data_IF_894750908240
#
_entry.id   IF_894750908240
#
_cell.length_a   1.000
_cell.length_b   1.000
_cell.length_c   1.000
_cell.angle_alpha   90.00
_cell.angle_beta   90.00
_cell.angle_gamma   90.00
#
_symmetry.space_group_name_H-M   'P 1'
#
loop_
_entity.id
_entity.type
_entity.pdbx_description
1 polymer ?
#
# COMPACT_ATOMS: atom_id res chain seq x y z
N UNK A 1 -18.48 7.39 -26.52
CA UNK A 1 -17.66 6.68 -25.28
C UNK A 1 -15.93 7.55 -26.18
N UNK A 2 -15.32 7.81 -24.82
CA UNK A 2 -13.73 8.63 -24.89
C UNK A 2 -12.73 7.50 -24.64
N UNK A 3 -11.89 8.22 -25.75
CA UNK A 3 -11.25 6.80 -26.10
C UNK A 3 -9.41 8.15 -25.12
N UNK A 4 -9.01 7.38 -24.26
CA UNK A 4 -7.97 7.60 -23.78
C UNK A 4 -6.53 7.45 -24.37
N UNK A 5 -5.39 7.99 -24.64
CA UNK A 5 -4.21 7.89 -25.50
C UNK A 5 -3.58 8.21 -24.91
N UNK A 6 -2.38 7.28 -24.44
CA UNK A 6 -1.60 7.92 -23.08
C UNK A 6 0.23 7.00 -23.55
N UNK A 7 0.86 8.01 -23.49
CA UNK A 7 2.60 7.36 -23.15
C UNK A 7 2.78 6.68 -22.16
N UNK A 8 2.41 5.00 -21.35
CA UNK A 8 3.09 4.49 -20.48
C UNK A 8 4.43 4.46 -20.18
N UNK A 9 5.47 5.03 -21.23
CA UNK A 9 6.84 4.68 -20.84
C UNK A 9 7.49 5.87 -21.73
N UNK A 10 7.07 7.09 -20.95
CA UNK A 10 8.15 8.20 -21.92
C UNK A 10 9.36 8.23 -21.11
N UNK A 11 10.29 8.56 -22.62
CA UNK A 11 11.96 8.86 -22.35
C UNK A 11 12.79 7.24 -22.00
N UNK A 12 12.05 6.22 -22.44
CA UNK A 12 13.23 4.78 -22.28
C UNK A 12 14.06 5.26 -23.78
N UNK A 13 15.46 6.01 -23.30
CA UNK A 13 16.42 6.07 -24.65
C UNK A 13 17.28 5.02 -24.62
N UNK A 14 16.79 3.74 -25.32
CA UNK A 14 18.03 3.29 -26.58
C UNK A 14 17.97 2.25 -27.29
N UNK A 15 16.39 1.55 -27.40
CA UNK A 15 16.25 0.29 -28.26
C UNK A 15 14.32 0.64 -28.91
N UNK A 16 13.24 0.63 -28.25
CA UNK A 16 11.94 0.75 -28.56
C UNK A 16 11.01 2.29 -28.81
N UNK A 17 10.59 2.38 -29.36
CA UNK A 17 9.36 3.85 -29.50
C UNK A 17 8.87 3.97 -28.49
N UNK A 18 7.99 5.40 -27.83
CA UNK A 18 7.34 5.25 -26.59
C UNK A 18 5.94 4.28 -26.90
N UNK A 19 5.02 3.92 -25.55
CA UNK A 19 4.55 2.77 -25.78
C UNK A 19 3.61 3.62 -25.58
N UNK A 20 2.89 4.22 -26.34
CA UNK A 20 1.86 4.77 -26.85
C UNK A 20 0.25 3.82 -26.81
N UNK A 21 -0.35 4.24 -25.85
CA UNK A 21 -1.76 2.57 -25.58
C UNK A 21 -2.99 3.75 -25.40
N UNK A 22 -3.96 3.13 -26.64
CA UNK A 22 -5.13 3.99 -26.64
C UNK A 22 -6.18 2.81 -25.68
N UNK A 23 -6.74 3.36 -24.76
CA UNK A 23 -7.86 2.59 -23.79
C UNK A 23 -9.37 3.31 -23.84
N UNK A 24 -10.17 2.87 -24.27
CA UNK A 24 -11.49 3.04 -24.29
C UNK A 24 -12.32 2.87 -23.27
N UNK A 25 -13.03 3.91 -22.62
CA UNK A 25 -13.88 3.55 -21.39
C UNK A 25 -15.29 3.22 -21.69
N UNK A 26 -15.82 2.71 -21.44
CA UNK A 26 -17.32 2.39 -21.44
C UNK A 26 -18.34 3.22 -20.50
N UNK A 27 -19.53 3.07 -21.14
CA UNK A 27 -20.30 3.98 -20.59
C UNK A 27 -20.61 4.57 -19.36
N UNK A 28 -20.33 3.66 -17.86
CA UNK A 28 -20.74 4.07 -17.01
C UNK A 28 -19.25 4.56 -16.66
N UNK A 29 -18.16 4.12 -16.83
CA UNK A 29 -16.52 4.50 -16.56
C UNK A 29 -16.45 5.89 -17.03
N UNK A 30 -17.33 6.09 -18.51
CA UNK A 30 -16.98 7.20 -19.10
C UNK A 30 -17.74 8.36 -18.20
N UNK A 31 -18.60 8.23 -17.94
CA UNK A 31 -19.67 9.11 -16.92
C UNK A 31 -18.85 9.71 -15.94
N UNK A 32 -18.49 8.53 -14.72
CA UNK A 32 -17.82 8.56 -13.76
C UNK A 32 -16.17 9.32 -14.32
N UNK A 33 -15.13 9.23 -15.03
CA UNK A 33 -14.45 9.71 -15.54
C UNK A 33 -14.82 11.18 -15.96
N UNK A 34 -15.72 12.16 -16.71
CA UNK A 34 -15.91 13.36 -16.83
C UNK A 34 -16.59 14.20 -15.83
N UNK A 35 -17.16 13.31 -15.09
CA UNK A 35 -17.43 13.76 -13.27
C UNK A 35 -16.07 14.40 -12.77
N UNK A 36 -15.39 13.18 -12.22
CA UNK A 36 -13.96 13.66 -12.32
C UNK A 36 -13.09 14.24 -12.54
N UNK A 37 -13.08 14.14 -13.82
CA UNK A 37 -12.70 15.49 -14.84
C UNK A 37 -12.97 16.74 -14.45
N UNK A 38 -14.19 17.11 -14.32
CA UNK A 38 -14.80 18.43 -13.71
C UNK A 38 -14.30 18.79 -12.37
N UNK A 39 -14.76 17.56 -11.45
CA UNK A 39 -14.23 18.31 -10.14
C UNK A 39 -12.36 17.96 -10.03
N UNK A 40 -11.62 18.30 -10.98
CA UNK A 40 -10.07 18.58 -10.91
C UNK A 40 -9.50 17.13 -10.72
N UNK A 41 -10.12 16.12 -10.09
CA UNK A 41 -9.62 14.98 -9.46
C UNK A 41 -8.62 13.94 -10.76
N UNK A 42 -9.16 14.29 -11.85
CA UNK A 42 -7.99 13.70 -12.76
C UNK A 42 -6.72 14.42 -12.96
N UNK A 43 -7.09 15.60 -12.73
CA UNK A 43 -5.79 16.43 -12.84
C UNK A 43 -4.99 16.11 -11.76
N UNK A 44 -5.44 16.06 -10.56
CA UNK A 44 -4.75 16.36 -9.18
C UNK A 44 -3.87 14.53 -9.63
N UNK A 45 -4.55 13.34 -9.96
CA UNK A 45 -4.04 11.86 -9.94
C UNK A 45 -3.07 12.18 -11.04
N UNK A 46 -2.23 12.95 -11.93
CA UNK A 46 -1.18 12.93 -12.91
C UNK A 46 -0.12 13.90 -11.95
N UNK A 47 -0.58 14.86 -10.90
CA UNK A 47 0.44 15.26 -9.73
C UNK A 47 0.89 14.50 -9.17
N UNK A 48 0.18 13.18 -8.69
CA UNK A 48 0.14 12.41 -6.93
C UNK A 48 1.10 11.38 -7.62
N UNK A 49 2.40 11.37 -7.35
CA UNK A 49 3.23 10.55 -7.45
C UNK A 49 3.09 8.50 -6.82
N UNK A 50 3.76 8.07 -7.94
CA UNK A 50 2.78 6.42 -7.65
C UNK A 50 3.55 6.41 -6.10
N UNK A 51 4.86 6.41 -5.72
CA UNK A 51 5.73 5.47 -4.93
C UNK A 51 6.06 6.93 -3.52
N UNK A 52 5.06 7.39 -3.71
CA UNK A 52 5.16 8.79 -2.67
C UNK A 52 6.66 9.41 -2.76
N UNK A 53 7.20 9.29 -1.24
CA UNK A 53 8.35 10.21 -0.91
C UNK A 53 9.61 9.11 -1.61
N UNK A 54 9.52 7.65 -2.05
CA UNK A 54 10.46 6.88 -2.71
C UNK A 54 11.01 7.97 -3.95
N UNK A 55 12.46 7.51 -3.32
CA UNK A 55 13.14 8.33 -4.55
C UNK A 55 13.60 7.52 -6.18
N UNK A 56 12.85 8.23 -7.04
CA UNK A 56 13.16 7.78 -8.13
C UNK A 56 13.68 8.22 -9.05
N UNK A 57 14.40 7.89 -9.83
CA UNK A 57 14.95 8.25 -11.64
C UNK A 57 13.88 9.47 -12.09
N UNK A 58 14.24 10.53 -12.42
CA UNK A 58 13.47 11.44 -12.83
C UNK A 58 12.27 10.30 -13.83
N UNK A 59 13.41 9.45 -14.97
CA UNK A 59 12.92 8.93 -16.68
C UNK A 59 12.06 7.95 -16.21
N UNK A 60 11.98 7.39 -14.87
CA UNK A 60 10.65 6.53 -14.19
C UNK A 60 10.09 6.59 -13.33
N UNK A 61 9.59 8.18 -12.71
CA UNK A 61 8.72 8.66 -12.67
C UNK A 61 7.34 8.23 -12.99
N UNK A 62 6.64 7.68 -12.00
CA UNK A 62 4.91 7.70 -12.62
C UNK A 62 4.25 8.17 -11.81
N UNK A 63 2.99 8.87 -12.08
CA UNK A 63 1.69 9.58 -11.57
C UNK A 63 1.23 7.99 -11.13
N UNK A 64 -0.17 8.30 -10.27
CA UNK A 64 -1.39 7.67 -10.34
C UNK A 64 -2.15 7.59 -11.36
N UNK A 65 -1.87 8.97 -12.30
CA UNK A 65 -2.43 8.26 -13.75
C UNK A 65 -2.21 7.62 -14.29
N UNK A 66 -0.59 7.58 -14.55
CA UNK A 66 -0.04 6.44 -15.08
C UNK A 66 -0.16 5.15 -14.90
N UNK A 67 -0.66 4.89 -13.51
CA UNK A 67 -0.77 3.85 -12.95
C UNK A 67 -2.10 3.28 -13.37
N UNK A 68 -3.16 4.03 -13.10
CA UNK A 68 -4.84 3.58 -13.82
C UNK A 68 -4.47 3.55 -15.13
N UNK A 69 -3.87 4.37 -16.31
CA UNK A 69 -3.90 3.81 -17.36
C UNK A 69 -3.36 2.66 -17.74
N UNK A 70 -2.43 2.77 -17.23
CA UNK A 70 -1.69 0.57 -17.46
C UNK A 70 -2.89 -0.22 -17.04
N UNK A 71 -3.27 0.12 -15.61
CA UNK A 71 -4.63 -1.16 -15.49
C UNK A 71 -5.45 -1.48 -16.09
N UNK A 72 -5.72 -0.36 -16.92
CA UNK A 72 -7.16 -0.11 -17.91
C UNK A 72 -6.50 -0.88 -19.26
N UNK A 73 -5.26 -0.50 -19.72
CA UNK A 73 -4.70 -1.27 -20.99
C UNK A 73 -4.67 -2.30 -20.64
N UNK A 74 -4.14 -3.17 -19.52
CA UNK A 74 -4.22 -4.75 -19.27
C UNK A 74 -5.07 -5.43 -19.27
N UNK A 75 -6.54 -4.68 -18.51
CA UNK A 75 -8.10 -5.26 -18.63
C UNK A 75 -8.38 -4.85 -19.84
N UNK A 76 -7.75 -4.49 -21.07
CA UNK A 76 -8.22 -4.23 -22.37
C UNK A 76 -7.45 -5.34 -23.51
N UNK A 77 -5.92 -5.49 -22.64
CA UNK A 77 -5.57 -7.16 -23.17
C UNK A 77 -6.64 -8.31 -23.00
N UNK A 78 -7.17 -8.38 -21.83
CA UNK A 78 -7.33 -9.34 -20.81
C UNK A 78 -8.82 -9.60 -21.77
N UNK A 79 -9.34 -8.56 -22.07
CA UNK A 79 -10.97 -8.65 -22.80
C UNK A 79 -10.74 -9.20 -23.98
N UNK A 80 -9.62 -8.55 -25.00
CA UNK A 80 -9.02 -9.16 -25.92
C UNK A 80 -8.72 -10.05 -26.52
N UNK A 81 -8.09 -10.62 -25.72
CA UNK A 81 -7.68 -12.19 -25.99
C UNK A 81 -7.61 -13.12 -25.16
N UNK A 82 -8.07 -12.83 -23.91
CA UNK A 82 -8.09 -14.28 -23.00
C UNK A 82 -9.56 -14.17 -22.33
N UNK A 83 -11.05 -13.48 -22.93
CA UNK A 83 -12.36 -13.62 -22.16
C UNK A 83 -12.65 -14.90 -22.20
N UNK A 84 -12.45 -15.45 -23.12
CA UNK A 84 -13.09 -16.97 -23.48
C UNK A 84 -12.31 -18.26 -22.52
N UNK A 85 -11.27 -17.54 -22.00
CA UNK A 85 -10.65 -18.76 -21.14
C UNK A 85 -10.91 -18.28 -20.12
N UNK A 86 -12.32 -17.06 -19.33
CA UNK A 86 -12.06 -16.43 -18.18
C UNK A 86 -13.39 -17.71 -17.51
N UNK A 87 -13.61 -17.86 -16.19
CA UNK A 87 -14.74 -18.27 -15.64
C UNK A 87 -15.85 -17.36 -15.97
N UNK A 88 -15.71 -16.41 -15.97
CA UNK A 88 -16.98 -15.16 -16.10
C UNK A 88 -16.04 -13.51 -16.96
N UNK A 89 -16.71 -13.94 -18.20
CA UNK A 89 -16.25 -13.01 -19.44
C UNK A 89 -16.66 -11.63 -18.67
N UNK A 90 -15.41 -10.77 -19.33
CA UNK A 90 -16.21 -9.82 -18.89
C UNK A 90 -17.46 -8.73 -19.43
N UNK A 91 -18.08 -9.14 -20.46
CA UNK A 91 -19.31 -9.05 -20.99
C UNK A 91 -20.83 -9.50 -20.15
N UNK A 92 -20.38 -10.53 -18.90
CA UNK A 92 -21.46 -10.76 -18.24
C UNK A 92 -21.87 -9.21 -17.24
N UNK A 93 -23.17 -9.70 -17.15
CA UNK A 93 -24.16 -8.38 -16.21
C UNK A 93 -24.26 -8.67 -15.08
N UNK A 94 -24.01 -7.44 -14.20
CA UNK A 94 -24.00 -7.43 -12.68
C UNK A 94 -25.51 -7.26 -12.67
N UNK A 95 -25.94 -8.01 -11.18
CA UNK A 95 -27.26 -7.60 -10.70
C UNK A 95 -27.07 -7.21 -9.60
N UNK A 96 -27.83 -6.46 -9.08
CA UNK A 96 -28.38 -5.53 -7.57
C UNK A 96 -28.18 -6.79 -6.79
N UNK A 97 -28.44 -7.50 -6.76
CA UNK A 97 -28.34 -9.04 -5.52
C UNK A 97 -27.06 -9.18 -5.58
N UNK A 98 -25.89 -8.84 -6.29
CA UNK A 98 -24.60 -8.94 -6.77
C UNK A 98 -23.40 -8.15 -5.48
N UNK A 99 -24.80 -6.79 -5.24
CA UNK A 99 -24.61 -5.71 -4.01
C UNK A 99 -24.73 -5.98 -2.84
N UNK A 100 -24.62 -6.17 -1.82
CA UNK A 100 -24.62 -6.02 -0.27
C UNK A 100 -25.21 -4.77 0.08
N UNK A 101 -25.63 -4.26 -0.75
CA UNK A 101 -25.77 -2.33 -0.96
C UNK A 101 -27.61 -2.30 -0.89
N UNK A 102 -28.34 -1.20 -0.39
CA UNK A 102 -29.56 -1.05 -0.33
C UNK A 102 -29.96 -0.18 -1.01
N UNK A 103 -28.81 0.77 -2.23
CA UNK A 103 -29.48 2.36 -2.48
C UNK A 103 -29.37 2.55 -3.84
N UNK A 104 -29.19 1.45 -4.99
CA UNK A 104 -29.12 1.54 -5.92
C UNK A 104 -30.13 0.81 -6.85
N UNK A 105 -30.83 1.38 -7.77
CA UNK A 105 -31.62 0.79 -8.93
C UNK A 105 -31.17 1.19 -9.77
N UNK A 106 -30.80 -0.32 -10.46
CA UNK A 106 -30.04 -0.66 -11.93
C UNK A 106 -31.38 -1.10 -12.79
N UNK A 107 -31.75 -0.30 -13.88
CA UNK A 107 -32.25 -0.50 -14.90
C UNK A 107 -32.47 -2.10 -15.36
N UNK A 108 -32.86 -2.81 -15.93
CA UNK A 108 -32.47 -4.24 -16.66
C UNK A 108 -31.97 -4.38 -18.18
N UNK A 109 -32.04 -3.18 -18.39
CA UNK A 109 -31.68 -2.91 -20.21
C UNK A 109 -30.43 -2.08 -19.51
N UNK A 110 -30.02 -1.72 -18.66
CA UNK A 110 -28.79 -0.53 -18.06
C UNK A 110 -27.89 -1.62 -17.19
N UNK A 111 -27.69 -2.72 -17.35
CA UNK A 111 -27.02 -3.62 -16.15
C UNK A 111 -24.82 -3.03 -16.88
N UNK A 112 -24.82 -2.68 -15.85
CA UNK A 112 -23.43 -2.72 -15.71
C UNK A 112 -22.55 -4.15 -15.65
N UNK A 113 -21.93 -3.96 -17.14
CA UNK A 113 -20.71 -5.54 -16.82
C UNK A 113 -19.56 -5.79 -16.19
N UNK A 114 -19.16 -6.85 -15.99
CA UNK A 114 -17.94 -7.26 -15.26
C UNK A 114 -16.86 -5.83 -15.54
N UNK A 115 -16.59 -5.97 -17.27
CA UNK A 115 -15.64 -4.85 -17.48
C UNK A 115 -15.93 -3.39 -17.35
N UNK A 116 -17.18 -2.88 -16.69
CA UNK A 116 -17.43 -1.89 -16.26
C UNK A 116 -17.31 -1.39 -14.61
N UNK A 117 -17.39 -2.52 -14.05
CA UNK A 117 -16.79 -3.01 -12.76
C UNK A 117 -15.39 -2.70 -12.64
N UNK A 118 -14.54 -3.08 -13.40
CA UNK A 118 -13.28 -3.44 -13.87
C UNK A 118 -13.00 -1.98 -13.86
N UNK A 119 -13.01 -1.46 -14.77
CA UNK A 119 -12.48 -0.13 -15.49
C UNK A 119 -12.72 0.63 -14.28
N UNK A 120 -14.05 0.54 -13.94
CA UNK A 120 -14.80 2.00 -12.65
C UNK A 120 -13.68 1.40 -11.76
N UNK A 121 -13.29 0.33 -10.79
CA UNK A 121 -13.49 0.18 -9.62
C UNK A 121 -11.49 0.77 -10.01
N UNK A 122 -10.84 0.24 -11.11
CA UNK A 122 -9.24 0.68 -11.15
C UNK A 122 -9.27 2.36 -10.89
N UNK A 123 -10.06 3.05 -11.68
CA UNK A 123 -10.03 4.64 -11.29
C UNK A 123 -10.45 5.01 -9.68
N UNK A 124 -11.71 4.49 -8.97
CA UNK A 124 -11.79 4.64 -7.64
C UNK A 124 -10.77 4.58 -6.82
N UNK A 125 -10.37 3.19 -7.25
CA UNK A 125 -9.42 2.65 -6.31
C UNK A 125 -7.62 3.80 -6.26
N UNK A 126 -7.78 4.88 -6.93
CA UNK A 126 -6.91 5.12 -6.75
C UNK A 126 -7.05 6.67 -6.24
N UNK A 127 -7.98 7.33 -6.50
CA UNK A 127 -8.42 8.57 -6.59
C UNK A 127 -8.67 9.20 -5.29
N UNK A 128 -8.54 8.56 -4.13
CA UNK A 128 -8.00 9.29 -2.55
C UNK A 128 -7.17 8.52 -2.21
N UNK A 129 -5.89 8.68 -2.88
CA UNK A 129 -4.75 8.43 -2.17
C UNK A 129 -3.92 10.08 -2.24
N UNK A 130 -3.07 10.29 -1.14
CA UNK A 130 -2.46 11.08 -0.61
C UNK A 130 -1.54 11.43 -1.67
N UNK A 131 -0.48 12.95 -2.04
CA UNK A 131 0.90 12.88 -2.14
C UNK A 131 1.57 12.31 -1.81
N UNK A 132 2.12 12.35 -0.59
CA UNK A 132 2.82 11.26 -0.07
C UNK A 132 2.54 9.78 0.17
N UNK A 133 1.53 9.31 -0.47
CA UNK A 133 0.54 8.27 -0.28
C UNK A 133 0.59 7.45 1.07
N UNK A 134 0.95 6.40 1.23
CA UNK A 134 1.26 5.44 2.26
C UNK A 134 1.70 6.24 3.55
N UNK A 135 2.70 6.73 3.33
CA UNK A 135 3.43 8.17 4.63
C UNK A 135 2.01 8.66 5.41
N UNK A 136 1.33 9.77 4.35
CA UNK A 136 0.58 10.45 4.86
C UNK A 136 -1.07 9.60 5.85
N UNK A 137 -1.66 8.31 4.79
CA UNK A 137 -2.02 7.45 5.28
C UNK A 137 -1.50 7.09 7.03
N UNK A 138 -0.80 6.30 7.01
CA UNK A 138 0.74 6.47 8.30
C UNK A 138 -0.23 7.26 9.37
N UNK A 139 0.57 8.58 9.21
CA UNK A 139 0.58 9.96 10.15
C UNK A 139 -1.29 10.02 10.56
N UNK A 140 -2.00 9.61 9.48
CA UNK A 140 -3.31 10.05 9.60
C UNK A 140 -4.13 8.79 10.71
N UNK A 141 -3.60 7.57 10.66
CA UNK A 141 -4.66 6.38 11.75
C UNK A 141 -3.20 6.87 12.90
N UNK A 142 -1.94 7.24 13.27
CA UNK A 142 -1.22 7.30 14.18
C UNK A 142 -1.45 8.52 14.93
N UNK A 143 -2.08 9.59 14.26
CA UNK A 143 -2.74 10.68 14.44
C UNK A 143 -4.14 10.61 15.56
N UNK A 144 -4.85 9.88 14.59
CA UNK A 144 -6.21 9.42 15.11
C UNK A 144 -6.06 8.07 16.84
N UNK A 145 -5.24 7.30 16.34
CA UNK A 145 -4.97 6.90 17.81
C UNK A 145 -4.44 7.64 18.88
N UNK A 146 -3.87 8.84 18.71
CA UNK A 146 -3.28 9.84 19.60
C UNK A 146 -4.63 10.52 19.92
N UNK A 147 -5.51 11.15 19.43
CA UNK A 147 -5.87 12.13 19.78
C UNK A 147 -7.72 11.70 19.38
N UNK A 148 -8.13 11.44 20.42
CA UNK A 148 -9.39 10.84 20.08
C UNK A 148 -10.36 12.01 19.71
N UNK A 149 -10.70 13.16 19.45
CA UNK A 149 -11.25 14.33 18.99
C UNK A 149 -11.01 14.29 17.63
N UNK A 150 -10.25 14.01 17.22
CA UNK A 150 -9.61 13.63 15.81
C UNK A 150 -10.22 12.48 14.82
N UNK A 151 -10.06 11.08 16.07
CA UNK A 151 -10.65 9.84 15.53
C UNK A 151 -12.14 10.53 15.39
N UNK A 152 -12.93 10.94 16.04
CA UNK A 152 -14.61 11.24 16.10
C UNK A 152 -14.25 12.39 14.66
N UNK A 153 -13.71 13.16 14.15
CA UNK A 153 -13.77 14.60 13.22
C UNK A 153 -13.60 12.97 12.38
N UNK A 154 -12.96 12.00 11.60
CA UNK A 154 -12.47 11.30 10.90
C UNK A 154 -13.91 10.31 10.86
N UNK A 155 -14.12 10.22 11.99
CA UNK A 155 -15.27 8.74 11.86
C UNK A 155 -16.46 9.19 10.69
N UNK A 156 -16.64 10.65 11.38
CA UNK A 156 -17.79 11.45 11.23
C UNK A 156 -17.40 13.02 9.92
N UNK A 157 -16.76 12.40 9.26
CA UNK A 157 -15.99 12.80 8.04
C UNK A 157 -17.38 12.18 6.66
N UNK A 158 -17.94 11.16 6.77
CA UNK A 158 -19.51 10.63 6.11
C UNK A 158 -20.65 10.49 7.37
N UNK A 159 -21.95 10.40 6.45
CA UNK A 159 -22.70 10.25 7.06
C UNK A 159 -23.17 8.71 6.75
N UNK A 160 -22.83 7.97 5.96
CA UNK A 160 -23.13 6.74 6.04
C UNK A 160 -22.08 5.61 6.61
N UNK A 161 -22.77 5.09 7.60
CA UNK A 161 -22.82 4.45 8.86
C UNK A 161 -21.88 3.17 8.37
N UNK A 162 -21.69 2.70 7.51
CA UNK A 162 -20.78 1.50 6.63
C UNK A 162 -19.24 2.27 6.44
N UNK A 163 -19.58 3.50 6.13
CA UNK A 163 -17.58 4.17 6.33
C UNK A 163 -17.49 4.42 7.73
N UNK A 164 -18.42 4.95 8.60
CA UNK A 164 -18.19 5.02 10.02
C UNK A 164 -17.77 4.04 10.53
N UNK A 165 -18.53 2.69 10.34
CA UNK A 165 -17.62 1.26 10.85
C UNK A 165 -16.11 1.12 9.79
N UNK A 166 -15.96 1.01 8.87
CA UNK A 166 -14.75 0.93 8.33
C UNK A 166 -13.85 1.81 8.72
N UNK A 167 -13.75 3.54 9.26
CA UNK A 167 -13.38 3.75 9.55
C UNK A 167 -12.59 3.69 11.32
N UNK A 168 -13.66 3.08 11.69
CA UNK A 168 -12.99 2.27 13.42
C UNK A 168 -12.40 1.21 13.22
N UNK A 169 -12.86 0.69 12.16
CA UNK A 169 -11.67 -0.85 12.18
C UNK A 169 -10.44 -0.54 11.69
N UNK A 170 -10.40 0.10 10.78
CA UNK A 170 -8.92 0.82 10.46
C UNK A 170 -8.15 1.59 11.03
N UNK A 171 -8.34 2.13 12.68
CA UNK A 171 -8.13 2.99 13.57
C UNK A 171 -7.62 2.21 14.27
N UNK A 172 -8.50 1.15 14.29
CA UNK A 172 -8.46 -0.03 15.41
C UNK A 172 -7.16 -0.82 15.03
N UNK A 173 -7.33 -1.58 14.08
CA UNK A 173 -6.33 -2.17 12.76
C UNK A 173 -4.59 -1.53 12.70
N UNK A 174 -5.05 0.20 12.79
CA UNK A 174 -4.03 0.51 12.63
C UNK A 174 -3.86 0.69 10.72
N UNK A 175 -4.69 0.30 10.00
CA UNK A 175 -5.10 0.08 8.84
C UNK A 175 -4.67 1.66 7.54
N UNK A 176 -3.38 1.98 7.88
CA UNK A 176 -3.20 2.64 7.03
C UNK A 176 -3.39 2.29 5.16
N UNK A 177 -2.61 0.98 5.27
CA UNK A 177 -2.53 1.24 3.99
C UNK A 177 -4.06 1.23 2.78
N UNK A 178 -5.16 0.90 3.08
CA UNK A 178 -6.00 0.42 3.03
C UNK A 178 -7.39 2.03 3.19
N UNK A 179 -6.42 3.30 3.98
CA UNK A 179 -7.31 4.03 4.27
C UNK A 179 -7.69 5.60 2.75
N UNK A 180 -6.90 5.23 1.66
CA UNK A 180 -7.26 5.99 0.66
C UNK A 180 -8.12 5.06 0.18
N UNK A 181 -8.92 4.08 0.63
CA UNK A 181 -10.28 3.61 -0.05
C UNK A 181 -11.53 4.59 0.42
N UNK A 182 -11.28 4.82 1.76
CA UNK A 182 -11.87 5.66 2.33
C UNK A 182 -12.04 7.25 2.22
N UNK A 183 -10.68 8.02 1.57
CA UNK A 183 -10.89 8.83 0.76
C UNK A 183 -11.48 9.01 -0.48
N UNK A 184 -11.14 8.09 -0.92
CA UNK A 184 -12.13 7.74 -2.33
C UNK A 184 -13.87 7.69 -2.41
N UNK A 185 -14.38 7.45 -1.06
CA UNK A 185 -15.92 7.39 -1.04
C UNK A 185 -15.83 8.77 -0.95
N UNK A 186 -15.31 9.78 0.23
CA UNK A 186 -15.47 11.17 0.38
C UNK A 186 -15.37 11.94 -0.89
N UNK A 187 -14.64 11.53 -1.67
CA UNK A 187 -14.45 11.93 -2.98
C UNK A 187 -15.34 12.06 -4.13
N UNK A 188 -16.11 10.44 -3.71
CA UNK A 188 -17.23 10.09 -4.43
C UNK A 188 -18.71 10.89 -4.02
N UNK A 189 -18.82 11.44 -3.03
CA UNK A 189 -19.76 12.01 -1.65
C UNK A 189 -20.08 13.71 -2.57
N UNK A 190 -18.67 14.17 -3.16
CA UNK A 190 -18.81 15.29 -3.20
C UNK A 190 -19.13 15.38 -5.07
N UNK A 191 -19.51 14.14 -5.42
CA UNK A 191 -19.30 14.25 -7.28
C UNK A 191 -20.54 14.40 -7.08
N UNK A 192 -21.63 14.69 -7.97
CA UNK A 192 -23.06 15.22 -8.66
C UNK A 192 -23.76 13.18 -8.66
N UNK A 193 -24.32 13.70 -7.10
CA UNK A 193 -25.02 12.20 -6.29
C UNK A 193 -26.31 11.68 -7.74
N UNK A 194 -26.73 12.81 -8.32
CA UNK A 194 -27.75 12.00 -9.57
C UNK A 194 -27.25 11.44 -10.15
N UNK A 195 -25.82 11.37 -10.53
CA UNK A 195 -25.46 10.17 -11.86
C UNK A 195 -25.39 8.76 -11.31
N UNK A 196 -25.90 7.74 -12.09
CA UNK A 196 -25.96 6.36 -11.63
C UNK A 196 -24.26 5.86 -11.65
N UNK A 197 -23.78 6.29 -12.45
CA UNK A 197 -21.94 5.82 -12.31
C UNK A 197 -21.36 5.98 -10.71
N UNK A 198 -21.65 7.13 -10.12
CA UNK A 198 -21.48 7.88 -8.82
C UNK A 198 -21.73 7.24 -7.77
N UNK A 199 -23.01 6.54 -7.62
CA UNK A 199 -23.99 5.54 -6.72
C UNK A 199 -22.99 4.13 -7.23
N UNK A 200 -23.21 4.16 -8.26
CA UNK A 200 -22.38 2.48 -8.63
C UNK A 200 -20.95 2.40 -7.97
N UNK A 201 -20.61 3.23 -8.52
CA UNK A 201 -18.89 3.81 -7.93
C UNK A 201 -18.86 3.61 -6.07
N UNK A 202 -19.61 3.95 -5.76
CA UNK A 202 -20.22 4.13 -4.12
C UNK A 202 -19.54 2.47 -3.66
N UNK A 203 -21.34 2.14 -4.39
CA UNK A 203 -21.22 0.41 -3.67
C UNK A 203 -20.01 -0.54 -4.16
N UNK A 204 -19.54 -0.32 -5.37
CA UNK A 204 -18.42 -1.25 -5.83
C UNK A 204 -17.26 -1.16 -4.79
N UNK A 205 -17.02 0.37 -4.31
CA UNK A 205 -15.96 0.84 -3.30
C UNK A 205 -16.55 0.27 -2.37
N UNK A 206 -17.59 0.00 -1.52
CA UNK A 206 -18.05 -0.70 -0.37
C UNK A 206 -18.22 -2.18 -0.50
N UNK A 207 -18.32 -2.56 -1.17
CA UNK A 207 -18.64 -3.76 -1.45
C UNK A 207 -16.72 -4.76 -1.78
N UNK A 208 -16.02 -4.01 -2.29
CA UNK A 208 -14.41 -3.62 -2.16
C UNK A 208 -13.92 -3.67 -1.20
N UNK A 209 -14.48 -2.78 0.44
CA UNK A 209 -13.69 -2.58 1.49
C UNK A 209 -14.18 -3.57 2.21
N UNK A 210 -15.49 -4.60 2.13
CA UNK A 210 -15.96 -5.17 2.64
C UNK A 210 -16.02 -6.89 1.71
N UNK A 211 -15.14 -7.01 1.22
CA UNK A 211 -14.67 -7.95 0.69
C UNK A 211 -14.71 -9.07 1.52
N UNK A 212 -13.75 -9.36 2.57
CA UNK A 212 -13.50 -10.49 3.21
C UNK A 212 -14.81 -11.11 3.47
N UNK A 213 -16.15 -10.49 3.80
CA UNK A 213 -16.97 -11.14 3.96
C UNK A 213 -17.78 -11.66 3.11
N UNK A 214 -17.09 -11.58 1.61
CA UNK A 214 -18.18 -12.62 0.62
C UNK A 214 -17.85 -13.40 0.59
N UNK A 215 -18.39 -14.74 0.05
CA UNK A 215 -18.29 -15.94 -0.07
C UNK A 215 -17.64 -16.31 -1.37
N UNK A 216 -16.64 -16.67 -1.61
CA UNK A 216 -15.72 -17.25 -2.15
C UNK A 216 -16.27 -17.50 -4.09
N UNK A 217 -17.07 -18.14 -3.97
CA UNK A 217 -18.26 -18.42 -5.17
C UNK A 217 -18.89 -16.90 -5.23
N UNK A 218 -18.94 -15.92 -4.94
CA UNK A 218 -19.32 -14.86 -5.26
C UNK A 218 -19.13 -14.41 -6.58
N UNK A 219 -20.01 -13.28 -7.43
CA UNK A 219 -19.43 -13.14 -8.46
C UNK A 219 -18.62 -12.17 -8.19
N UNK A 220 -19.07 -11.14 -7.05
CA UNK A 220 -18.27 -10.01 -6.95
C UNK A 220 -16.76 -10.42 -6.63
N UNK A 221 -16.55 -11.28 -5.44
CA UNK A 221 -15.58 -12.08 -5.33
C UNK A 221 -14.41 -12.40 -6.22
N UNK A 222 -14.98 -13.01 -7.72
CA UNK A 222 -14.51 -13.28 -8.52
C UNK A 222 -14.22 -12.09 -9.65
N UNK A 223 -14.32 -10.89 -9.31
CA UNK A 223 -14.37 -9.53 -10.23
C UNK A 223 -12.86 -8.78 -9.61
N UNK A 224 -13.05 -8.75 -8.02
CA UNK A 224 -12.19 -8.38 -7.18
C UNK A 224 -10.78 -9.29 -7.24
N UNK A 225 -10.94 -10.60 -7.46
CA UNK A 225 -9.78 -11.55 -7.88
C UNK A 225 -8.59 -11.15 -9.16
N UNK A 226 -9.51 -11.02 -10.55
CA UNK A 226 -9.70 -10.23 -11.22
C UNK A 226 -8.61 -9.01 -11.52
N UNK A 227 -8.79 -8.05 -10.84
CA UNK A 227 -8.70 -6.65 -10.04
C UNK A 227 -7.53 -6.57 -9.99
N UNK A 228 -6.91 -7.32 -8.66
CA UNK A 228 -6.31 -7.86 -7.86
C UNK A 228 -5.08 -8.48 -8.79
N UNK A 229 -5.44 -9.27 -9.38
CA UNK A 229 -3.82 -9.73 -10.29
C UNK A 229 -3.80 -8.62 -11.54
N UNK A 230 -4.46 -8.05 -12.09
CA UNK A 230 -4.09 -7.03 -13.29
C UNK A 230 -3.14 -6.20 -12.57
N UNK A 231 -3.41 -5.52 -11.26
CA UNK A 231 -2.90 -4.67 -10.57
C UNK A 231 -1.70 -4.68 -10.00
N UNK A 232 -1.71 -6.11 -9.46
CA UNK A 232 -0.47 -6.84 -9.30
C UNK A 232 0.97 -6.89 -10.82
N UNK A 233 0.54 -7.46 -11.75
CA UNK A 233 0.88 -7.12 -13.13
C UNK A 233 1.50 -5.52 -13.00
N UNK A 234 0.30 -4.48 -12.94
CA UNK A 234 0.72 -3.29 -13.11
C UNK A 234 2.06 -2.53 -12.25
N UNK A 235 1.67 -3.16 -10.59
CA UNK A 235 2.79 -2.40 -10.02
C UNK A 235 4.31 -3.21 -10.42
N UNK A 236 4.48 -4.21 -10.04
CA UNK A 236 5.23 -5.38 -10.22
C UNK A 236 6.23 -4.82 -11.50
N UNK A 237 5.35 -4.62 -13.00
CA UNK A 237 5.95 -4.20 -14.16
C UNK A 237 6.82 -3.11 -14.04
N UNK A 238 5.77 -1.67 -13.58
CA UNK A 238 6.84 -0.56 -12.63
C UNK A 238 7.93 0.00 -11.90
N UNK A 239 7.65 -1.22 -11.29
CA UNK A 239 8.03 -0.55 -9.88
C UNK A 239 9.93 -1.94 -10.01
N UNK A 240 9.70 -2.75 -11.00
CA UNK A 240 11.31 -3.41 -11.59
C UNK A 240 11.59 -2.41 -12.28
N UNK A 241 11.29 -1.75 -12.88
CA UNK A 241 11.84 -0.86 -13.47
C UNK A 241 12.84 0.25 -12.90
N UNK A 242 12.70 0.18 -11.45
CA UNK A 242 13.11 0.75 -10.61
C UNK A 242 14.02 0.13 -9.41
N UNK A 243 13.46 -1.25 -9.20
CA UNK A 243 14.12 -2.06 -8.44
C UNK A 243 15.95 -2.19 -8.81
N UNK A 244 16.55 -2.92 -7.92
CA UNK A 244 18.18 -3.50 -8.42
C UNK A 244 18.06 -5.11 -8.36
N UNK A 245 16.54 -5.84 -8.47
CA UNK A 245 16.16 -7.00 -8.62
C UNK A 245 16.17 -7.22 -10.08
N UNK A 246 16.77 -8.46 -10.45
CA UNK A 246 17.79 -8.80 -11.78
C UNK A 246 16.22 -8.84 -12.29
N UNK A 247 15.26 -9.11 -12.49
CA UNK A 247 14.09 -9.12 -13.44
C UNK A 247 13.11 -7.88 -13.78
N UNK A 248 12.34 -8.09 -14.69
CA UNK A 248 11.88 -7.12 -15.71
C UNK A 248 10.45 -7.81 -16.20
N UNK A 249 9.54 -6.81 -15.97
CA UNK A 249 8.13 -7.12 -17.08
C UNK A 249 8.36 -6.14 -18.22
N UNK A 250 8.71 -6.69 -19.41
CA UNK A 250 8.62 -5.84 -20.65
C UNK A 250 7.42 -5.05 -20.76
N UNK A 251 7.05 -4.43 -20.69
CA UNK A 251 5.21 -3.64 -21.27
C UNK A 251 5.50 -3.21 -23.12
N UNK A 252 6.59 -3.25 -23.41
CA UNK A 252 6.72 -3.36 -24.86
C UNK A 252 6.16 -4.87 -25.58
N UNK A 253 6.81 -5.99 -24.70
CA UNK A 253 6.19 -7.22 -25.71
C UNK A 253 4.79 -7.18 -25.32
N UNK A 254 4.22 -7.60 -25.88
CA UNK A 254 2.44 -7.34 -26.16
C UNK A 254 2.26 -8.94 -25.57
N UNK A 255 2.73 -9.66 -26.71
CA UNK A 255 2.66 -11.17 -26.45
C UNK A 255 3.21 -11.53 -25.17
N UNK A 256 4.03 -11.24 -24.79
CA UNK A 256 5.00 -12.09 -23.07
C UNK A 256 3.43 -11.32 -22.28
N UNK A 257 3.09 -9.91 -22.49
CA UNK A 257 1.95 -9.83 -21.45
C UNK A 257 0.64 -10.81 -21.53
N UNK A 258 0.54 -11.27 -22.54
CA UNK A 258 -0.95 -11.97 -22.82
C UNK A 258 -0.51 -13.26 -22.29
N UNK A 259 0.38 -13.86 -22.35
CA UNK A 259 1.12 -15.10 -21.32
C UNK A 259 0.77 -14.67 -19.93
N UNK A 260 1.81 -13.60 -19.45
CA UNK A 260 1.22 -14.07 -17.68
C UNK A 260 0.21 -13.61 -17.43
N UNK A 261 -0.56 -12.85 -18.39
CA UNK A 261 -2.01 -12.66 -17.77
C UNK A 261 -2.65 -13.55 -17.76
N UNK A 262 -2.59 -14.62 -19.09
CA UNK A 262 -3.08 -15.83 -19.12
C UNK A 262 -2.90 -17.00 -18.04
N UNK A 263 -1.83 -17.15 -17.97
CA UNK A 263 -1.16 -18.15 -16.66
C UNK A 263 -1.81 -17.62 -15.39
N UNK A 264 -2.37 -16.30 -15.32
CA UNK A 264 -3.04 -15.85 -13.57
C UNK A 264 -4.37 -16.10 -13.82
N UNK A 265 -5.52 -15.76 -14.75
CA UNK A 265 -6.32 -15.55 -15.19
C UNK A 265 -7.43 -16.88 -15.95
N UNK A 266 -6.35 -17.47 -16.29
CA UNK A 266 -7.49 -18.54 -17.50
C UNK A 266 -7.84 -19.88 -16.15
N UNK A 267 -8.82 -19.83 -16.50
CA UNK A 267 -9.26 -21.01 -15.53
C UNK A 267 -9.09 -22.59 -15.97
N UNK A 268 -8.12 -22.56 -16.89
CA UNK A 268 -7.86 -23.97 -17.84
C UNK A 268 -6.69 -24.34 -17.08
N UNK A 269 -5.79 -23.22 -16.55
CA UNK A 269 -4.29 -23.19 -15.89
C UNK A 269 -4.33 -23.36 -14.46
N UNK A 270 -3.69 -24.04 -13.94
CA UNK A 270 -3.14 -24.17 -12.11
C UNK A 270 -2.21 -22.85 -12.48
N UNK A 271 -2.73 -21.99 -11.36
CA UNK A 271 -2.61 -20.42 -11.08
C UNK A 271 -1.73 -20.68 -9.90
N UNK A 272 -1.62 -21.39 -9.50
CA UNK A 272 -0.36 -21.84 -8.30
C UNK A 272 1.15 -21.43 -8.45
N UNK A 273 1.30 -21.93 -9.59
CA UNK A 273 3.25 -21.75 -9.73
C UNK A 273 3.02 -19.83 -9.95
N UNK A 274 2.38 -19.69 -10.99
CA UNK A 274 2.36 -17.91 -11.52
C UNK A 274 2.17 -17.21 -9.97
N UNK A 275 1.34 -17.59 -9.34
CA UNK A 275 0.90 -16.74 -8.01
C UNK A 275 1.96 -16.86 -6.87
N UNK A 276 2.69 -18.13 -6.69
CA UNK A 276 3.99 -18.07 -5.85
C UNK A 276 5.08 -17.01 -6.57
N UNK A 277 5.28 -17.42 -7.85
CA UNK A 277 6.41 -16.53 -8.97
C UNK A 277 6.17 -15.17 -8.35
N UNK A 278 4.55 -14.58 -8.45
CA UNK A 278 4.54 -12.85 -8.23
C UNK A 278 4.33 -12.78 -6.73
N UNK A 279 4.12 -13.58 -6.13
CA UNK A 279 4.50 -13.39 -4.38
C UNK A 279 6.03 -13.61 -4.10
N UNK A 280 6.54 -13.78 -4.90
CA UNK A 280 7.86 -13.54 -4.15
C UNK A 280 8.77 -12.72 -4.79
N UNK A 281 8.09 -11.97 -6.23
CA UNK A 281 8.47 -11.14 -6.62
C UNK A 281 8.01 -10.14 -5.60
N UNK A 282 6.94 -9.53 -5.23
CA UNK A 282 6.27 -8.78 -4.50
C UNK A 282 7.09 -8.64 -2.96
N UNK A 283 7.72 -9.74 -2.78
CA UNK A 283 8.67 -9.91 -1.33
C UNK A 283 9.82 -9.09 -1.62
N UNK A 284 10.75 -9.41 -3.10
CA UNK A 284 11.91 -8.52 -3.25
C UNK A 284 11.70 -7.57 -3.84
N UNK A 285 10.59 -6.81 -4.32
CA UNK A 285 10.31 -5.44 -4.23
C UNK A 285 10.11 -4.71 -2.96
N UNK A 286 9.75 -5.54 -2.12
CA UNK A 286 9.38 -4.87 -0.54
C UNK A 286 10.38 -4.95 0.01
N UNK A 287 11.49 -5.88 -0.06
CA UNK A 287 12.94 -6.04 0.84
C UNK A 287 13.63 -5.00 -0.20
N UNK A 288 13.29 -4.64 -1.30
CA UNK A 288 14.45 -3.27 -2.19
C UNK A 288 14.08 -2.43 -2.47
N UNK A 289 12.64 -2.21 -2.41
CA UNK A 289 12.16 -0.21 -2.75
C UNK A 289 11.25 0.17 -1.73
N UNK A 290 10.45 -0.64 -0.76
CA UNK A 290 9.49 -0.19 -0.09
C UNK A 290 10.03 -0.22 1.17
N UNK A 291 10.50 -1.73 1.92
CA UNK A 291 10.70 -1.85 3.28
C UNK A 291 12.31 -2.13 3.05
N UNK A 292 13.11 -1.42 2.22
CA UNK A 292 14.70 -1.13 2.42
C UNK A 292 14.89 -0.53 4.09
N UNK A 293 15.42 -1.41 4.47
CA UNK A 293 15.78 -0.94 6.24
C UNK A 293 15.35 0.53 6.68
N UNK A 294 16.72 1.19 6.06
CA UNK A 294 16.93 2.79 5.81
C UNK A 294 16.30 3.27 5.60
N UNK A 295 15.35 3.28 4.53
CA UNK A 295 13.88 4.03 3.68
C UNK A 295 13.39 3.71 4.64
N UNK A 296 12.73 2.94 5.65
CA UNK A 296 11.38 2.58 6.30
C UNK A 296 11.36 3.48 7.71
N UNK A 297 13.10 3.57 8.50
CA UNK A 297 12.98 4.23 9.54
C UNK A 297 12.85 6.06 8.95
N UNK A 298 13.53 6.30 8.14
CA UNK A 298 13.03 7.96 7.05
C UNK A 298 11.61 8.02 6.67
N UNK A 299 11.13 7.03 6.61
CA UNK A 299 9.31 7.44 6.31
C UNK A 299 8.83 7.46 7.99
N UNK A 300 9.26 6.73 8.29
CA UNK A 300 8.61 6.82 9.59
C UNK A 300 8.80 7.76 10.68
N UNK A 301 10.19 8.93 10.45
CA UNK A 301 10.41 9.79 10.73
C UNK A 301 9.83 10.98 10.22
N UNK A 302 9.26 10.93 8.79
CA UNK A 302 8.50 11.78 8.27
C UNK A 302 7.54 12.03 8.79
N UNK A 303 6.46 10.51 8.66
CA UNK A 303 5.36 10.33 9.64
C UNK A 303 5.27 10.67 10.58
N UNK A 304 5.97 11.02 11.43
CA UNK A 304 6.16 11.35 12.87
C UNK A 304 5.81 13.16 13.05
N UNK A 305 7.11 13.91 12.19
CA UNK A 305 7.04 14.85 11.75
C UNK A 305 5.64 15.62 11.35
N UNK A 306 5.08 14.43 10.55
CA UNK A 306 3.67 15.41 10.13
C UNK A 306 2.33 15.34 11.06
N UNK A 307 2.61 14.06 12.32
CA UNK A 307 1.52 13.92 13.38
C UNK A 307 1.69 15.24 14.41
N UNK A 308 3.43 15.73 14.21
CA UNK A 308 3.94 16.47 15.22
C UNK A 308 2.95 18.14 14.68
N UNK A 309 3.16 18.18 13.27
CA UNK A 309 2.87 19.71 12.66
C UNK A 309 1.28 19.42 12.78
N UNK A 310 0.29 18.44 12.71
CA UNK A 310 -1.40 18.33 12.90
C UNK A 310 -1.21 18.95 14.35
N UNK A 311 -0.69 18.06 15.45
CA UNK A 311 -1.24 18.54 16.89
C UNK A 311 -1.14 20.31 17.16
N UNK A 312 0.14 20.63 16.26
CA UNK A 312 0.37 22.27 16.66
C UNK A 312 -0.74 23.16 15.21
N UNK A 313 -1.57 22.29 14.35
CA UNK A 313 -2.31 23.37 13.78
C UNK A 313 -4.23 23.00 14.48
N UNK A 314 -4.65 24.23 14.94
CA UNK A 314 -5.73 24.65 15.44
C UNK A 314 -6.85 24.35 14.31
N UNK A 315 -6.41 24.64 13.10
CA UNK A 315 -7.35 24.49 11.65
C UNK A 315 -7.32 22.89 11.18
N UNK A 316 -7.85 21.90 12.44
CA UNK A 316 -8.65 20.73 11.54
C UNK A 316 -9.60 20.61 11.18
N UNK A 317 -10.27 21.80 10.90
CA UNK A 317 -11.65 22.03 10.85
C UNK A 317 -12.52 20.97 9.78
N UNK A 318 -11.65 20.78 8.57
CA UNK A 318 -12.01 19.75 7.28
C UNK A 318 -10.64 18.67 6.91
N UNK A 319 -11.20 17.21 6.86
CA UNK A 319 -10.58 16.49 6.94
C UNK A 319 -9.81 16.22 5.50
N UNK A 320 -11.06 16.65 4.99
CA UNK A 320 -10.67 17.01 3.24
C UNK A 320 -9.76 17.79 2.50
N UNK A 321 -9.84 18.48 3.54
CA UNK A 321 -8.39 19.71 3.03
C UNK A 321 -7.00 18.96 3.51
N UNK A 322 -7.03 18.06 4.41
CA UNK A 322 -6.00 17.66 4.32
C UNK A 322 -5.03 16.56 3.28
N UNK A 323 -5.99 16.01 2.33
CA UNK A 323 -5.99 15.49 1.52
C UNK A 323 -5.77 15.81 -0.30
N UNK A 324 -6.93 16.43 -0.08
CA UNK A 324 -7.04 17.06 -1.50
C UNK A 324 -5.52 18.59 -1.61
N UNK A 325 -5.53 19.60 -0.70
CA UNK A 325 -4.74 20.45 -1.02
C UNK A 325 -3.08 19.82 -1.07
N UNK A 326 -2.17 20.41 -2.40
CA UNK A 326 -1.11 19.80 -2.26
C UNK A 326 0.06 20.93 -1.34
N UNK A 327 -0.78 21.68 -0.75
CA UNK A 327 0.25 22.28 0.36
C UNK A 327 -0.27 21.49 1.53
N UNK A 328 -0.72 20.86 1.90
CA UNK A 328 -1.41 20.24 3.46
C UNK A 328 0.48 19.81 4.11
N UNK A 329 -0.31 19.94 5.15
CA UNK A 329 1.10 19.21 6.21
C UNK A 329 1.08 17.58 5.34
N UNK A 330 0.05 17.00 5.10
CA UNK A 330 0.36 15.67 4.59
C UNK A 330 1.02 15.54 3.00
N UNK A 331 0.95 16.40 2.06
CA UNK A 331 1.13 16.90 0.92
C UNK A 331 2.31 17.24 0.43
N UNK A 332 2.45 18.41 1.67
CA UNK A 332 3.97 18.87 1.08
C UNK A 332 5.31 17.66 0.94
N UNK A 333 6.59 18.33 0.36
CA UNK A 333 7.62 17.71 0.37
C UNK A 333 8.28 17.63 1.81
N UNK A 334 8.70 16.61 1.81
CA UNK A 334 9.71 16.55 3.36
C UNK A 334 11.04 16.02 3.32
N UNK A 335 11.83 16.71 3.40
CA UNK A 335 13.28 15.99 3.53
C UNK A 335 13.63 15.28 4.27
N UNK A 336 14.14 14.58 3.49
CA UNK A 336 14.72 12.86 3.98
C UNK A 336 16.17 13.02 4.96
N UNK A 337 16.17 13.02 6.16
CA UNK A 337 16.86 13.16 7.37
C UNK A 337 17.85 11.75 7.43
N UNK A 338 18.78 11.35 7.01
CA UNK A 338 19.67 10.17 7.37
C UNK A 338 20.56 10.57 8.31
N UNK A 339 20.59 10.85 9.24
CA UNK A 339 21.25 11.21 10.54
C UNK A 339 21.68 9.88 11.10
N UNK A 340 21.28 8.73 10.77
CA UNK A 340 21.59 7.61 11.59
C UNK A 340 22.51 6.56 10.95
N UNK A 341 23.39 5.16 11.44
CA UNK A 341 23.90 4.50 10.56
C UNK A 341 22.95 3.70 9.91
N UNK A 342 23.31 3.23 8.63
CA UNK A 342 22.78 2.65 7.77
C UNK A 342 22.97 1.08 7.73
N UNK A 343 23.94 0.73 8.41
CA UNK A 343 24.45 -0.56 9.50
C UNK A 343 24.73 -0.40 10.54
N UNK A 344 24.76 -1.06 11.66
CA UNK A 344 23.98 -2.42 11.51
C UNK A 344 22.64 -1.61 11.88
N UNK A 345 21.16 -1.89 11.20
CA UNK A 345 19.76 -1.77 11.64
C UNK A 345 19.47 -2.96 12.12
N UNK A 346 19.00 -2.46 13.60
CA UNK A 346 18.26 -3.97 14.28
C UNK A 346 16.87 -4.11 13.58
N UNK A 347 16.59 -5.17 13.45
CA UNK A 347 15.43 -5.51 12.50
C UNK A 347 14.53 -6.77 13.58
N UNK A 348 13.01 -6.27 13.92
CA UNK A 348 12.86 -7.17 14.71
C UNK A 348 11.24 -7.23 14.30
N UNK A 349 11.17 -8.93 13.68
CA UNK A 349 9.56 -8.86 13.56
C UNK A 349 8.82 -9.64 14.47
N UNK A 350 7.33 -9.24 14.20
CA UNK A 350 6.63 -10.12 15.29
C UNK A 350 5.31 -10.34 14.52
N UNK A 351 4.65 -11.79 14.72
CA UNK A 351 3.69 -11.80 14.17
C UNK A 351 2.49 -11.27 14.33
N UNK A 352 1.40 -11.90 13.43
CA UNK A 352 -0.13 -11.01 13.43
C UNK A 352 -0.57 -10.36 14.79
N UNK A 353 -0.44 -12.07 15.79
CA UNK A 353 -0.88 -12.11 17.16
C UNK A 353 -0.21 -11.24 17.47
N UNK A 354 0.99 -10.50 17.94
CA UNK A 354 1.78 -10.18 18.83
C UNK A 354 1.97 -8.41 18.34
N UNK A 355 1.24 -8.03 17.56
CA UNK A 355 1.11 -6.62 17.35
C UNK A 355 1.17 -5.56 18.16
N UNK A 356 0.04 -5.98 19.24
CA UNK A 356 0.09 -5.00 20.80
C UNK A 356 1.99 -5.16 21.15
N UNK A 357 2.53 -6.10 21.29
CA UNK A 357 3.94 -5.87 22.05
C UNK A 357 4.92 -5.00 20.66
N UNK A 358 4.82 -5.54 19.81
CA UNK A 358 5.65 -4.74 18.55
C UNK A 358 5.16 -3.27 19.05
N UNK A 359 4.45 -2.94 19.02
CA UNK A 359 3.51 -1.13 19.16
C UNK A 359 4.39 -0.34 20.41
N UNK A 360 3.78 -1.67 21.47
CA UNK A 360 4.20 -0.85 22.79
C UNK A 360 5.91 -0.98 22.89
N UNK A 361 6.36 -1.95 22.10
CA UNK A 361 8.01 -1.92 21.85
C UNK A 361 8.42 -0.49 21.08
N UNK A 362 7.96 -0.12 19.94
CA UNK A 362 7.89 0.94 19.25
C UNK A 362 7.79 2.22 20.16
N UNK A 363 6.61 2.34 20.83
CA UNK A 363 6.60 3.35 21.67
C UNK A 363 7.43 3.46 22.71
N UNK A 364 7.59 2.10 23.35
CA UNK A 364 9.08 2.71 24.35
C UNK A 364 10.47 2.83 23.63
N UNK A 365 10.92 2.56 22.63
CA UNK A 365 11.85 3.08 21.61
C UNK A 365 11.83 3.97 21.45
N UNK A 366 10.94 5.08 21.07
CA UNK A 366 10.79 6.61 20.71
C UNK A 366 11.36 7.08 21.48
N UNK A 367 10.76 6.95 22.97
CA UNK A 367 11.10 7.63 24.20
C UNK A 367 12.83 7.53 24.78
N UNK A 368 13.46 6.81 23.39
CA UNK A 368 14.92 6.45 23.70
C UNK A 368 15.40 7.20 22.95
N UNK A 369 16.72 8.23 23.68
CA UNK A 369 17.46 9.42 23.27
C UNK A 369 18.38 8.74 22.55
N UNK A 370 18.83 9.58 21.51
CA UNK A 370 20.29 9.27 20.79
C UNK A 370 19.64 7.99 19.24
N UNK A 371 18.68 7.32 19.05
CA UNK A 371 18.48 6.07 18.76
C UNK A 371 17.45 6.97 17.22
N UNK A 372 16.97 6.11 16.28
CA UNK A 372 16.08 6.36 15.00
C UNK A 372 15.52 5.03 14.79
N UNK A 373 13.83 5.34 14.82
CA UNK A 373 13.19 3.90 14.70
C UNK A 373 12.52 3.99 13.44
N UNK A 374 11.89 2.96 13.30
CA UNK A 374 10.98 2.95 11.90
C UNK A 374 10.12 1.53 11.92
N UNK A 375 9.15 1.23 11.54
CA UNK A 375 8.22 0.30 11.35
C UNK A 375 7.61 -0.20 10.00
N UNK A 376 7.27 -1.18 9.45
CA UNK A 376 6.43 -1.32 8.53
C UNK A 376 5.69 -3.04 8.66
N UNK A 377 4.23 -2.57 8.19
CA UNK A 377 3.72 -4.38 8.21
C UNK A 377 3.97 -4.61 6.77
N UNK A 378 4.11 -5.75 7.20
CA UNK A 378 4.43 -7.35 6.22
C UNK A 378 2.83 -7.31 5.21
N UNK A 379 2.87 -7.65 3.91
CA UNK A 379 1.58 -7.97 3.60
C UNK A 379 1.29 -9.38 4.48
N UNK A 380 1.26 -10.38 4.89
CA UNK A 380 0.78 -11.40 6.00
C UNK A 380 0.74 -10.80 6.96
N UNK A 381 0.59 -9.60 7.37
CA UNK A 381 0.45 -9.28 8.70
C UNK A 381 0.94 -8.98 9.76
N UNK A 382 2.15 -9.68 9.87
CA UNK A 382 3.13 -9.17 10.58
C UNK A 382 3.86 -7.53 10.70
N UNK A 383 4.37 -7.21 11.96
CA UNK A 383 4.37 -5.69 12.29
C UNK A 383 6.13 -6.20 11.79
N UNK A 384 7.56 -5.17 11.70
CA UNK A 384 8.59 -4.72 11.49
C UNK A 384 8.78 -4.00 12.53
N UNK A 385 9.97 -3.68 13.37
CA UNK A 385 10.72 -2.48 13.95
C UNK A 385 11.82 -2.45 13.87
N UNK A 386 12.15 -1.40 13.26
CA UNK A 386 13.88 -1.14 13.03
C UNK A 386 14.49 -0.41 13.77
N UNK A 387 15.43 -0.75 14.32
CA UNK A 387 16.15 0.83 15.00
C UNK A 387 17.90 0.33 14.74
N UNK A 388 18.26 2.37 14.60
CA UNK A 388 19.79 2.39 14.63
C UNK A 388 19.74 3.69 15.09
N UNK A 389 21.33 3.78 15.68
CA UNK A 389 22.15 4.55 16.24
C UNK A 389 22.25 5.86 15.56
N UNK A 390 21.70 7.37 16.08
CA UNK A 390 22.28 8.64 15.21
C UNK A 390 23.64 8.78 15.48
N UNK A 391 24.34 8.80 14.06
CA UNK A 391 25.77 9.24 13.43
C UNK A 391 26.75 9.20 14.36
N UNK A 392 26.06 10.61 15.15
CA UNK A 392 26.83 11.99 15.75
C UNK A 392 26.69 11.29 17.58
N UNK A 393 26.22 10.17 18.16
CA UNK A 393 26.21 9.46 19.19
C UNK A 393 28.01 9.40 19.44
N UNK A 394 28.22 9.87 21.09
CA UNK A 394 29.87 9.47 21.31
C UNK A 394 29.38 8.33 22.08
N UNK A 395 28.64 8.03 22.93
CA UNK A 395 28.89 6.60 23.89
C UNK A 395 27.26 5.69 23.07
N UNK A 396 27.90 4.97 21.76
CA UNK A 396 26.72 4.35 21.21
C UNK A 396 26.45 3.22 21.88
N UNK A 397 27.51 2.47 22.84
CA UNK A 397 27.31 1.01 23.51
C UNK A 397 26.42 0.88 24.35
N UNK A 398 26.37 2.31 25.72
CA UNK A 398 25.65 2.44 26.27
C UNK A 398 24.07 2.75 25.45
N UNK A 399 23.77 3.26 24.60
CA UNK A 399 22.75 3.54 24.03
C UNK A 399 21.86 2.24 23.43
N UNK A 400 22.91 1.67 22.80
CA UNK A 400 22.92 -0.16 22.41
C UNK A 400 22.48 -1.05 23.83
N UNK A 401 22.56 -0.54 24.95
CA UNK A 401 22.76 -1.52 25.93
C UNK A 401 21.14 -1.10 26.15
N UNK A 402 20.49 -0.02 26.28
CA UNK A 402 19.35 0.31 26.56
C UNK A 402 18.15 0.42 25.45
N UNK A 403 19.04 -0.09 24.15
CA UNK A 403 17.93 -0.72 23.08
C UNK A 403 17.76 -2.47 23.40
N UNK A 404 18.88 -3.31 23.95
CA UNK A 404 18.71 -4.29 24.32
C UNK A 404 17.85 -5.12 24.88
N UNK A 405 18.28 -4.17 26.55
CA UNK A 405 16.96 -4.08 27.86
C UNK A 405 15.78 -3.95 27.22
N UNK A 406 15.44 -2.76 26.68
CA UNK A 406 14.17 -2.15 26.44
C UNK A 406 13.64 -3.62 25.39
N UNK A 407 13.94 -3.97 24.09
CA UNK A 407 13.86 -5.32 23.31
C UNK A 407 13.17 -6.69 23.73
N UNK A 408 14.69 -7.09 24.99
CA UNK A 408 14.51 -8.02 25.56
C UNK A 408 13.14 -8.03 27.12
N UNK A 409 12.73 -6.85 27.31
CA UNK A 409 11.68 -6.57 28.16
C UNK A 409 10.40 -7.06 28.09
N UNK A 410 10.35 -6.37 26.66
CA UNK A 410 9.18 -6.82 25.77
C UNK A 410 8.94 -7.83 24.80
N UNK A 411 10.16 -8.56 24.55
CA UNK A 411 10.35 -10.12 23.50
C UNK A 411 10.09 -11.41 24.78
N UNK A 412 10.17 -10.88 25.95
CA UNK A 412 9.91 -11.38 27.65
C UNK A 412 8.13 -11.69 28.20
N UNK A 413 7.55 -10.80 27.42
CA UNK A 413 6.06 -10.58 27.32
C UNK A 413 4.95 -11.42 26.75
N UNK A 414 6.11 -11.66 25.80
CA UNK A 414 5.15 -12.71 24.79
C UNK A 414 5.23 -13.76 25.22
N UNK A 415 3.57 -14.55 25.06
CA UNK A 415 3.34 -15.75 25.74
C UNK A 415 3.96 -17.26 25.72
N UNK A 416 4.38 -17.24 24.29
CA UNK A 416 5.08 -18.44 23.93
C UNK A 416 6.53 -18.28 23.79
N UNK A 417 7.23 -17.15 23.94
CA UNK A 417 8.58 -16.94 23.40
C UNK A 417 9.50 -18.25 24.04
N UNK A 418 10.07 -18.63 23.02
CA UNK A 418 11.47 -19.80 23.60
C UNK A 418 12.35 -18.93 23.59
N UNK A 419 13.56 -19.60 24.52
CA UNK A 419 14.66 -19.37 24.77
C UNK A 419 15.68 -18.90 23.28
N UNK A 420 15.58 -20.05 22.74
CA UNK A 420 16.18 -19.93 21.45
C UNK A 420 15.27 -18.69 20.24
N UNK A 421 14.75 -17.98 20.84
CA UNK A 421 13.99 -16.89 19.99
C UNK A 421 14.90 -16.11 19.01
N UNK A 422 14.79 -15.96 17.61
CA UNK A 422 16.32 -15.46 16.93
C UNK A 422 16.65 -13.73 16.91
N UNK A 423 15.16 -13.86 17.43
CA UNK A 423 15.21 -11.92 18.23
C UNK A 423 15.97 -11.64 19.21
N UNK A 424 16.25 -12.34 19.79
CA UNK A 424 16.98 -12.28 21.04
C UNK A 424 18.67 -12.30 20.50
N UNK A 425 18.82 -13.24 19.46
CA UNK A 425 20.21 -13.11 18.71
C UNK A 425 20.61 -11.81 17.90
N UNK A 426 19.34 -11.40 17.54
CA UNK A 426 18.98 -10.44 16.35
C UNK A 426 19.67 -8.81 17.38
N UNK A 427 19.18 -8.53 18.61
CA UNK A 427 19.37 -7.50 19.45
C UNK A 427 21.10 -7.80 20.36
N UNK A 428 20.89 -9.24 20.84
CA UNK A 428 22.04 -9.37 21.03
C UNK A 428 23.52 -9.15 20.04
N UNK A 429 23.58 -9.47 18.97
CA UNK A 429 24.22 -9.15 17.88
C UNK A 429 24.60 -7.42 17.53
N UNK A 430 23.47 -6.68 17.83
CA UNK A 430 23.77 -5.14 17.15
C UNK A 430 24.10 -4.68 18.42
N UNK A 431 23.96 -5.10 20.28
CA UNK A 431 24.54 -4.49 21.41
C UNK A 431 26.02 -4.83 21.22
N UNK A 432 26.34 -6.12 20.65
CA UNK A 432 27.75 -6.50 20.65
C UNK A 432 28.83 -5.46 19.45
N UNK A 433 27.77 -5.75 18.27
CA UNK A 433 28.84 -4.46 17.07
C UNK A 433 28.64 -3.29 17.48
N UNK A 434 28.41 -2.35 18.80
CA UNK A 434 28.72 -0.98 19.16
C UNK A 434 29.68 -1.66 20.12
N UNK A 435 29.20 -2.32 21.29
CA UNK A 435 30.61 -2.92 22.14
C UNK A 435 31.71 -3.24 21.90
N UNK A 436 31.97 -3.81 20.70
CA UNK A 436 33.45 -4.05 20.07
C UNK A 436 33.35 -2.84 18.97
N UNK A 437 33.37 -1.65 19.06
CA UNK A 437 33.97 0.05 18.39
C UNK A 437 33.69 -0.47 17.33
N UNK A 438 32.20 -1.08 16.14
CA UNK A 438 31.94 -1.00 15.27
C UNK A 438 32.58 -1.99 14.30
N UNK A 439 33.34 -2.86 15.17
CA UNK A 439 33.79 -4.02 14.58
C UNK A 439 33.00 -5.10 14.17
N UNK A 440 32.98 -6.20 12.75
CA UNK A 440 31.83 -6.81 12.52
C UNK A 440 32.00 -7.94 13.43
N UNK A 441 30.71 -8.70 13.81
CA UNK A 441 31.08 -9.71 14.86
C UNK A 441 30.02 -10.77 14.17
N UNK A 442 31.35 -12.26 14.34
CA UNK A 442 30.45 -13.76 13.84
C UNK A 442 30.53 -14.38 14.97
N UNK A 443 29.30 -15.00 15.60
CA UNK A 443 28.73 -15.48 16.49
C UNK A 443 28.67 -17.08 15.64
N UNK A 444 29.51 -17.66 16.26
CA UNK A 444 29.80 -19.08 15.80
C UNK A 444 29.23 -19.97 16.75
N UNK A 445 28.02 -20.92 16.02
CA UNK A 445 27.39 -21.94 17.15
C UNK A 445 28.30 -22.90 17.30
N UNK A 446 28.55 -23.23 18.33
CA UNK A 446 29.45 -24.45 18.89
C UNK A 446 28.50 -24.85 19.38
N UNK A 447 28.74 -26.11 19.45
CA UNK A 447 27.91 -27.56 19.70
C UNK A 447 28.58 -27.57 20.86
N UNK A 448 27.91 -27.53 22.37
CA UNK A 448 28.53 -27.86 23.52
C UNK A 448 28.39 -29.18 23.88
N UNK A 449 29.56 -30.05 23.99
CA UNK A 449 29.59 -31.51 24.32
C UNK A 449 28.74 -31.93 25.07
N UNK A 450 28.44 -31.27 26.49
CA UNK A 450 27.81 -32.02 27.43
C UNK A 450 25.94 -30.96 27.26
N UNK A 451 26.00 -30.03 26.80
CA UNK A 451 24.60 -29.35 26.78
C UNK A 451 24.09 -29.70 24.84
N UNK A 452 23.06 -30.59 24.88
CA UNK A 452 22.15 -30.15 23.48
C UNK A 452 21.38 -28.93 23.53
N UNK A 453 21.68 -27.92 22.67
CA UNK A 453 21.11 -26.29 22.49
C UNK A 453 20.23 -26.90 21.17
N UNK A 454 18.70 -27.10 21.32
CA UNK A 454 17.68 -27.49 20.00
C UNK A 454 17.66 -26.10 19.32
#
# INVERSE_FOLDING_TARGET
MNTIKHNLLPNIKKQKKDLIVEVELYKYTNELYMELENQNVIKRLKDVPQLGPIKVKQKFSKSRYDYIILQLYLHKIVKQNIQNELEITYNNQINLPDFKGKTISIDKEDRPSIGDILQMLTIIYNIGHFYNTFTSSRAIIIYANENEEFANKLINSSEDDRFKEAVGEYIEDRNYQRLHLLNSLLVLEECNQDLKSVKLAQEILYSYIGQNSLLKDDKMHYVFEIFKKVRDVSYMAYDLQISTTPLTIDLCDKDSLIFILRELLSFYNDQRPTEILFKSIGKLLDDTIYNEDSNAICYYQITRKMVKNLNSNYEINDYKNLWLNKNSILNKNYNKRRDYLEFPILKLTFDTNDKNIAQDLLMALEKTNHIRIGYYDRYSGEKTVLVSIKKNTQNKERVAFRVLNKVISHLRSLKNIRASDPRFLLVTKFFLFYLFSENNITLKPTVDEEICVI
#
